data_IF_104773069440
#
_entry.id   IF_104773069440
#
_cell.length_a   1.000
_cell.length_b   1.000
_cell.length_c   1.000
_cell.angle_alpha   90.00
_cell.angle_beta   90.00
_cell.angle_gamma   90.00
#
_symmetry.space_group_name_H-M   'P 1'
#
loop_
_entity.id
_entity.type
_entity.pdbx_description
1 polymer ?
#
# COMPACT_ATOMS: atom_id res chain seq x y z
N UNK A 1 -3.07 -4.36 -6.20
CA UNK A 1 -3.65 -3.06 -5.73
C UNK A 1 -2.97 -2.09 -6.09
N UNK A 2 -2.01 -2.31 -6.97
CA UNK A 2 -1.49 -1.14 -8.28
C UNK A 2 -2.48 -0.94 -9.43
N UNK A 3 -3.44 -1.60 -9.78
CA UNK A 3 -4.14 -1.68 -10.69
C UNK A 3 -5.03 -0.09 -11.03
N UNK A 4 -4.66 0.42 -12.16
CA UNK A 4 -5.68 2.19 -12.14
C UNK A 4 -6.69 2.16 -12.44
N UNK A 5 -7.69 0.61 -12.80
CA UNK A 5 -9.14 0.32 -12.36
C UNK A 5 -9.78 -0.28 -11.86
N UNK A 6 -9.73 -0.39 -10.38
CA UNK A 6 -10.02 -1.27 -9.29
C UNK A 6 -11.46 -1.56 -9.40
N UNK A 7 -11.90 -1.19 -10.12
CA UNK A 7 -13.45 -1.63 -10.34
C UNK A 7 -13.80 -2.84 -11.56
N UNK A 8 -12.95 -2.92 -12.49
CA UNK A 8 -12.52 -4.15 -13.08
C UNK A 8 -11.72 -5.11 -12.69
N UNK A 9 -10.90 -4.52 -12.27
CA UNK A 9 -10.03 -5.57 -11.28
C UNK A 9 -10.80 -6.43 -10.15
N UNK A 10 -11.51 -5.90 -9.22
CA UNK A 10 -12.60 -6.38 -8.65
C UNK A 10 -13.21 -7.09 -9.60
N UNK A 11 -14.14 -6.50 -10.78
CA UNK A 11 -14.70 -7.25 -11.42
C UNK A 11 -14.71 -8.93 -12.23
N UNK A 12 -13.21 -8.84 -12.57
CA UNK A 12 -12.57 -9.66 -13.01
C UNK A 12 -12.12 -10.93 -12.09
N UNK A 13 -11.35 -10.40 -10.90
CA UNK A 13 -11.54 -11.30 -9.67
C UNK A 13 -12.60 -12.24 -9.25
N UNK A 14 -14.04 -11.56 -9.45
CA UNK A 14 -14.79 -12.58 -9.60
C UNK A 14 -15.75 -12.89 -10.89
N UNK A 15 -14.93 -12.48 -11.97
CA UNK A 15 -15.80 -13.30 -12.94
C UNK A 15 -14.88 -14.46 -13.10
N UNK A 16 -13.42 -14.78 -12.67
CA UNK A 16 -12.77 -15.86 -12.85
C UNK A 16 -12.76 -16.69 -11.61
N UNK A 17 -13.04 -16.51 -10.23
CA UNK A 17 -13.67 -17.06 -8.96
C UNK A 17 -14.77 -18.02 -9.19
N UNK A 18 -14.89 -19.04 -9.00
CA UNK A 18 -16.12 -20.22 -9.30
C UNK A 18 -16.94 -19.76 -7.71
N UNK A 19 -18.48 -20.00 -8.11
CA UNK A 19 -19.50 -20.11 -7.19
C UNK A 19 -18.40 -20.72 -5.58
N UNK A 20 -18.97 -20.45 -4.78
CA UNK A 20 -18.49 -20.51 -3.38
C UNK A 20 -16.67 -20.50 -3.48
N UNK A 21 -16.15 -20.23 -4.63
CA UNK A 21 -15.18 -19.56 -4.71
C UNK A 21 -14.48 -18.83 -3.27
N UNK A 22 -13.27 -18.77 -3.18
CA UNK A 22 -12.84 -17.70 -2.13
C UNK A 22 -12.02 -16.81 -2.88
N UNK A 23 -11.89 -15.58 -2.55
CA UNK A 23 -10.81 -14.36 -3.17
C UNK A 23 -10.52 -13.84 -1.79
N UNK A 24 -8.81 -14.25 -1.83
CA UNK A 24 -7.87 -13.64 -0.82
C UNK A 24 -7.55 -12.28 -1.53
N UNK A 25 -7.45 -11.54 -0.24
CA UNK A 25 -6.79 -9.65 -0.50
C UNK A 25 -5.50 -9.71 0.75
N UNK A 26 -4.78 -9.58 0.73
CA UNK A 26 -4.08 -8.55 1.76
C UNK A 26 -3.53 -7.51 1.06
N UNK A 27 -3.58 -6.20 1.59
CA UNK A 27 -3.82 -4.40 1.28
C UNK A 27 -3.34 -3.85 2.12
N UNK A 28 -2.13 -3.30 2.12
CA UNK A 28 -1.93 -1.89 2.92
C UNK A 28 -3.22 -0.74 3.19
N UNK A 29 -3.09 -0.44 4.54
CA UNK A 29 -4.20 0.55 4.73
C UNK A 29 -3.32 2.41 4.76
N UNK A 30 -4.17 2.66 4.36
CA UNK A 30 -4.39 3.81 4.03
C UNK A 30 -3.40 4.95 5.46
N UNK A 31 -3.82 4.27 6.96
CA UNK A 31 -3.34 5.26 7.93
C UNK A 31 -1.66 3.86 8.39
N UNK A 32 -1.70 2.90 7.89
CA UNK A 32 -0.33 2.06 7.93
C UNK A 32 0.92 3.02 7.81
N UNK A 33 2.34 2.80 7.66
CA UNK A 33 2.94 3.32 7.49
C UNK A 33 3.48 3.03 5.69
N UNK A 34 2.66 2.45 5.05
CA UNK A 34 3.01 1.92 3.39
C UNK A 34 1.85 3.39 2.84
N UNK A 35 0.71 3.21 3.61
CA UNK A 35 0.03 4.17 3.05
C UNK A 35 -0.20 5.66 3.14
N UNK A 36 0.84 5.76 4.48
CA UNK A 36 1.73 7.09 4.56
C UNK A 36 2.43 7.18 3.80
N UNK A 37 3.48 6.66 3.25
CA UNK A 37 4.55 6.82 2.27
C UNK A 37 3.39 6.93 0.72
N UNK A 38 2.38 6.38 0.60
CA UNK A 38 1.70 6.67 -0.64
C UNK A 38 0.85 8.24 -0.51
N UNK A 39 0.55 8.56 0.72
CA UNK A 39 0.59 10.32 0.68
C UNK A 39 1.58 10.59 0.39
N UNK A 40 2.97 10.33 1.36
CA UNK A 40 3.89 11.09 1.16
C UNK A 40 4.43 11.66 -0.50
N UNK A 41 4.74 10.04 -1.32
CA UNK A 41 5.32 10.27 -2.53
C UNK A 41 4.53 11.08 -3.34
N UNK A 42 2.92 11.24 -2.88
CA UNK A 42 1.98 11.95 -3.40
C UNK A 42 2.09 13.47 -3.38
N UNK A 43 2.66 14.22 -2.68
CA UNK A 43 2.80 15.54 -2.12
C UNK A 43 4.07 15.58 -2.86
N UNK A 44 4.99 14.90 -3.61
CA UNK A 44 5.96 15.47 -4.38
C UNK A 44 5.28 15.31 -5.95
N UNK A 45 4.95 14.22 -6.50
CA UNK A 45 4.57 13.43 -7.42
C UNK A 45 3.11 13.49 -7.55
N UNK A 46 2.38 14.21 -7.85
CA UNK A 46 1.04 14.09 -8.05
C UNK A 46 0.64 13.02 -8.89
N UNK A 47 -0.46 11.47 -8.36
CA UNK A 47 -0.74 10.27 -9.19
C UNK A 47 -1.69 10.92 -10.51
N UNK A 48 -1.73 10.54 -11.15
CA UNK A 48 -2.26 10.66 -12.61
C UNK A 48 -3.50 11.18 -12.46
N UNK A 49 -4.71 11.90 -13.49
CA UNK A 49 -5.79 12.21 -12.73
C UNK A 49 -6.54 11.30 -12.89
N UNK A 50 -7.59 11.18 -12.40
CA UNK A 50 -8.41 9.93 -12.57
C UNK A 50 -8.01 8.81 -11.77
N UNK A 51 -6.93 8.39 -11.25
CA UNK A 51 -6.10 7.13 -10.72
C UNK A 51 -6.38 7.20 -8.99
N UNK A 52 -7.21 6.01 -8.33
CA UNK A 52 -7.53 6.09 -7.17
C UNK A 52 -6.02 5.33 -6.13
N UNK A 53 -6.05 6.26 -4.98
CA UNK A 53 -4.98 5.77 -4.32
C UNK A 53 -4.37 4.21 -4.34
N UNK A 54 -4.01 3.50 -4.52
CA UNK A 54 -3.93 1.93 -3.85
C UNK A 54 -4.04 1.39 -2.48
N UNK A 55 -4.00 2.45 -1.86
CA UNK A 55 -4.31 2.00 0.10
C UNK A 55 -5.70 2.11 0.13
N UNK A 56 -6.69 2.48 -0.96
CA UNK A 56 -8.18 2.48 -0.61
C UNK A 56 -8.55 0.68 -0.77
N UNK A 57 -7.89 -0.09 -1.48
CA UNK A 57 -8.00 -1.67 -1.60
C UNK A 57 -7.83 -2.08 0.21
N UNK A 58 -7.28 -1.22 0.96
CA UNK A 58 -6.73 -1.84 2.67
C UNK A 58 -7.91 -0.99 2.96
N UNK A 59 -9.37 -0.67 3.00
CA UNK A 59 -10.36 -0.19 3.40
C UNK A 59 -11.32 -0.95 3.16
N UNK A 60 -12.21 -1.78 4.70
CA UNK A 60 -13.57 -2.29 4.38
C UNK A 60 -14.69 -1.45 3.61
N UNK A 61 -14.72 -0.23 3.57
CA UNK A 61 -15.88 0.45 2.76
C UNK A 61 -15.52 0.05 1.32
N UNK A 62 -14.11 0.35 0.58
CA UNK A 62 -14.19 0.25 -0.41
C UNK A 62 -14.53 -1.79 -0.88
N UNK A 63 -13.79 -2.54 0.00
CA UNK A 63 -14.08 -3.92 -0.47
C UNK A 63 -15.66 -4.18 -0.45
N UNK A 64 -16.18 -3.61 0.29
CA UNK A 64 -17.79 -3.56 0.38
C UNK A 64 -18.20 -3.30 -0.96
N UNK A 65 -18.37 -1.95 -1.27
CA UNK A 65 -18.48 -1.54 -2.27
C UNK A 65 -18.14 -2.12 -3.87
N UNK A 66 -17.02 -2.62 -3.59
CA UNK A 66 -16.53 -3.56 -5.21
C UNK A 66 -17.31 -4.97 -5.01
N UNK A 67 -16.83 -5.72 -4.08
CA UNK A 67 -17.91 -7.50 -3.27
C UNK A 67 -18.73 -7.82 -3.35
N UNK A 68 -19.51 -6.85 -2.38
CA UNK A 68 -20.61 -7.04 -1.70
C UNK A 68 -21.88 -7.62 -2.22
N UNK A 69 -22.64 -6.79 -3.75
CA UNK A 69 -23.75 -7.54 -4.39
C UNK A 69 -22.79 -9.22 -4.93
N UNK A 70 -21.66 -9.53 -4.86
CA UNK A 70 -21.32 -10.63 -5.59
C UNK A 70 -20.61 -11.82 -4.07
N UNK A 71 -20.64 -11.59 -3.11
CA UNK A 71 -20.16 -12.23 -1.77
C UNK A 71 -21.23 -12.66 -1.09
N UNK A 72 -21.05 -13.94 -0.75
CA UNK A 72 -21.88 -14.90 0.33
C UNK A 72 -21.48 -13.98 1.41
N UNK A 73 -20.31 -13.92 1.83
CA UNK A 73 -19.74 -13.49 2.96
C UNK A 73 -18.23 -12.62 2.58
N UNK A 74 -18.15 -11.46 3.35
CA UNK A 74 -16.42 -10.77 3.45
C UNK A 74 -16.16 -10.85 4.86
N UNK A 75 -14.65 -11.26 5.07
CA UNK A 75 -14.06 -11.61 6.26
C UNK A 75 -13.30 -10.68 6.62
N UNK A 76 -12.37 -9.44 7.08
CA UNK A 76 -11.23 -9.46 7.22
C UNK A 76 -10.94 -8.98 8.40
N UNK A 77 -9.44 -8.91 8.37
CA UNK A 77 -8.63 -8.58 9.97
C UNK A 77 -7.59 -7.75 10.10
N UNK A 78 -7.21 -7.05 10.95
CA UNK A 78 -6.10 -6.21 10.46
C UNK A 78 -5.69 -6.97 11.05
N UNK A 79 -3.67 -6.44 10.22
CA UNK A 79 -2.39 -7.69 10.84
C UNK A 79 -1.48 -6.21 10.31
N UNK A 80 -0.27 -6.50 10.80
CA UNK A 80 0.88 -5.93 10.58
C UNK A 80 1.78 -6.94 10.05
N UNK A 81 2.55 -6.27 9.24
CA UNK A 81 3.63 -6.93 8.57
C UNK A 81 4.78 -5.92 8.92
N UNK A 82 5.84 -6.34 9.41
CA UNK A 82 6.94 -5.48 9.97
C UNK A 82 8.44 -5.70 9.20
N UNK A 83 8.87 -4.37 8.49
CA UNK A 83 10.09 -4.25 8.00
C UNK A 83 11.31 -3.85 8.49
N UNK A 84 11.83 -4.90 8.45
CA UNK A 84 13.16 -4.72 9.10
C UNK A 84 14.21 -4.74 8.45
N UNK A 85 15.41 -3.54 8.66
CA UNK A 85 16.11 -3.14 7.57
C UNK A 85 17.51 -2.97 8.39
N UNK A 86 18.63 -2.96 8.10
CA UNK A 86 19.98 -2.61 9.03
C UNK A 86 19.88 -1.35 9.01
N UNK A 87 18.87 -0.29 8.68
CA UNK A 87 19.08 0.92 8.90
C UNK A 87 17.73 1.70 8.11
N UNK A 88 17.07 2.84 8.25
CA UNK A 88 16.15 3.96 7.54
C UNK A 88 17.07 4.23 6.28
N UNK A 89 18.16 4.20 6.30
CA UNK A 89 19.05 4.34 4.90
C UNK A 89 19.05 3.14 4.15
N UNK A 90 19.24 2.20 4.58
CA UNK A 90 19.46 0.41 3.62
C UNK A 90 18.16 0.67 3.45
N UNK A 91 17.07 0.66 4.05
CA UNK A 91 15.37 0.47 3.84
C UNK A 91 15.15 0.94 2.46
N UNK A 92 15.85 2.89 2.73
CA UNK A 92 15.49 3.93 1.26
C UNK A 92 16.47 3.36 0.33
N UNK A 93 17.61 3.17 0.25
CA UNK A 93 17.98 2.53 -0.94
C UNK A 93 17.42 1.14 -1.59
N UNK A 94 16.99 0.34 -0.90
CA UNK A 94 15.88 -0.69 -1.23
C UNK A 94 14.77 -0.52 -2.25
N UNK A 95 14.43 0.22 -1.39
CA UNK A 95 12.84 0.95 -1.85
C UNK A 95 13.03 1.88 -2.96
N UNK A 96 14.30 2.58 -2.94
CA UNK A 96 14.93 3.37 -4.14
C UNK A 96 14.79 2.42 -5.28
N UNK A 97 15.62 1.33 -5.16
CA UNK A 97 15.87 0.25 -6.15
C UNK A 97 15.15 -0.32 -6.60
N UNK A 98 13.93 -0.82 -6.09
CA UNK A 98 13.28 -2.14 -6.34
C UNK A 98 11.73 -1.70 -6.00
N UNK A 99 11.23 -0.84 -5.30
CA UNK A 99 9.82 -0.63 -4.90
C UNK A 99 9.40 0.46 -6.14
N UNK A 100 8.79 0.10 -7.11
CA UNK A 100 8.18 0.87 -8.04
C UNK A 100 7.78 2.33 -8.25
N UNK A 101 6.79 2.41 -7.12
CA UNK A 101 5.89 3.70 -6.63
C UNK A 101 7.49 4.67 -5.86
N UNK A 102 8.04 4.23 -5.53
CA UNK A 102 9.58 4.89 -5.01
C UNK A 102 10.18 4.99 -5.86
N UNK A 103 10.94 4.38 -6.44
CA UNK A 103 11.50 4.47 -8.14
C UNK A 103 11.08 5.61 -8.54
N UNK A 104 9.93 5.16 -9.28
CA UNK A 104 9.42 6.05 -10.48
C UNK A 104 9.26 7.47 -9.62
N UNK A 105 8.67 7.68 -8.55
CA UNK A 105 8.66 9.26 -7.63
C UNK A 105 10.00 9.27 -8.20
N UNK A 106 11.27 9.44 -7.27
CA UNK A 106 12.23 9.61 -7.48
C UNK A 106 12.78 10.01 -8.69
N UNK A 107 13.00 8.97 -10.26
CA UNK A 107 13.38 9.09 -11.19
C UNK A 107 12.50 10.47 -12.15
N UNK A 108 11.05 10.71 -11.37
CA UNK A 108 10.54 12.04 -11.84
C UNK A 108 10.74 13.67 -11.19
N UNK A 109 11.62 13.28 -10.24
CA UNK A 109 12.20 14.23 -9.62
C UNK A 109 14.03 15.05 -9.76
N UNK A 110 13.90 16.34 -9.76
CA UNK A 110 15.36 16.78 -9.94
C UNK A 110 16.31 16.76 -8.06
N UNK A 111 17.27 16.47 -8.05
CA UNK A 111 18.20 16.41 -7.36
C UNK A 111 18.07 17.66 -6.10
N UNK A 112 17.21 18.60 -5.95
CA UNK A 112 16.64 19.56 -4.40
C UNK A 112 15.50 18.17 -4.05
N UNK A 113 14.94 18.44 -5.13
CA UNK A 113 13.25 18.06 -4.92
C UNK A 113 13.59 16.38 -4.42
N UNK A 114 14.35 15.78 -4.88
CA UNK A 114 14.40 13.82 -4.67
C UNK A 114 15.20 14.53 -2.89
N UNK A 115 16.16 15.32 -2.72
CA UNK A 115 16.39 15.54 -1.18
C UNK A 115 15.27 15.74 -0.19
N UNK A 116 14.30 16.60 -0.87
CA UNK A 116 13.18 17.10 0.29
C UNK A 116 12.55 15.60 0.16
N UNK A 117 11.97 14.83 -0.86
CA UNK A 117 11.85 13.67 -0.48
C UNK A 117 12.06 12.95 0.66
N UNK A 118 13.14 12.39 0.20
CA UNK A 118 14.42 11.67 0.76
C UNK A 118 14.25 11.70 2.57
N UNK A 119 13.86 13.39 2.75
CA UNK A 119 13.74 13.94 3.99
C UNK A 119 12.73 13.28 4.86
N UNK A 120 11.08 13.29 4.18
CA UNK A 120 10.05 13.33 4.38
C UNK A 120 9.71 11.95 4.21
N UNK A 121 10.62 10.89 3.39
CA UNK A 121 10.58 9.51 3.89
C UNK A 121 11.17 9.07 5.18
N UNK A 122 12.69 9.61 5.66
CA UNK A 122 12.98 9.74 6.88
C UNK A 122 12.47 9.96 8.15
N UNK A 123 11.87 11.31 7.79
CA UNK A 123 10.92 11.27 8.82
C UNK A 123 9.76 10.31 8.65
N UNK A 124 9.00 10.15 8.05
CA UNK A 124 8.75 9.14 8.41
C UNK A 124 8.14 7.62 8.66
N UNK A 125 10.19 7.01 8.38
CA UNK A 125 10.51 6.07 8.80
C UNK A 125 10.21 5.98 10.45
N UNK A 126 11.36 7.14 11.22
CA UNK A 126 11.15 7.80 12.35
C UNK A 126 9.90 7.35 13.32
N UNK A 127 8.85 7.99 12.32
CA UNK A 127 7.67 8.08 13.09
C UNK A 127 7.29 6.90 13.53
N UNK A 128 7.45 5.96 12.76
CA UNK A 128 7.24 4.47 12.50
C UNK A 128 8.20 3.71 13.53
N UNK A 129 9.75 3.76 13.25
CA UNK A 129 10.19 2.96 13.74
C UNK A 129 10.06 2.46 15.17
N UNK A 130 10.39 1.30 15.69
CA UNK A 130 10.30 0.37 17.02
C UNK A 130 11.87 0.72 17.44
N UNK A 131 12.53 0.56 17.21
CA UNK A 131 13.78 0.02 17.45
C UNK A 131 14.94 1.94 17.89
N UNK A 132 15.79 1.68 18.86
CA UNK A 132 16.69 2.94 19.10
C UNK A 132 18.05 2.29 18.54
N UNK A 133 18.43 1.54 18.79
CA UNK A 133 19.52 1.09 17.91
C UNK A 133 20.44 1.16 16.51
N UNK A 134 19.69 2.14 15.99
CA UNK A 134 20.14 2.61 14.91
C UNK A 134 19.41 1.41 13.63
N UNK A 135 19.00 0.94 13.57
CA UNK A 135 18.20 -0.24 12.69
C UNK A 135 17.06 0.13 12.85
N UNK A 136 15.97 -0.96 12.01
CA UNK A 136 14.74 -0.46 11.06
C UNK A 136 13.77 -1.93 11.46
N UNK A 137 12.72 -1.57 12.34
CA UNK A 137 11.71 -2.12 12.61
C UNK A 137 10.41 -1.42 12.27
N UNK A 138 9.78 -1.26 11.40
CA UNK A 138 8.72 -0.64 10.95
C UNK A 138 7.13 -1.54 10.70
N UNK A 139 6.30 -1.48 11.75
CA UNK A 139 5.40 -2.42 12.06
C UNK A 139 4.41 -1.49 10.50
N UNK A 140 3.70 -2.28 9.68
CA UNK A 140 3.29 -1.67 8.31
C UNK A 140 1.48 -2.53 8.38
N UNK A 141 0.71 -1.58 8.58
CA UNK A 141 -0.76 -2.14 9.14
C UNK A 141 -1.28 -3.12 7.76
N UNK A 142 -1.81 -3.99 7.53
CA UNK A 142 -2.92 -4.21 5.91
C UNK A 142 -3.66 -4.66 6.56
N UNK A 143 -4.76 -4.68 5.75
CA UNK A 143 -6.23 -5.42 5.68
C UNK A 143 -6.16 -6.70 4.84
N UNK A 144 -6.37 -7.96 5.42
CA UNK A 144 -5.94 -9.50 5.30
C UNK A 144 -7.91 -9.47 5.14
N UNK A 145 -8.22 -10.48 3.75
CA UNK A 145 -9.50 -10.03 3.05
C UNK A 145 -9.51 -11.30 2.91
N UNK A 146 -10.57 -12.36 2.65
CA UNK A 146 -11.28 -13.40 2.53
C UNK A 146 -12.52 -13.30 2.17
N UNK A 147 -13.07 -13.00 0.52
CA UNK A 147 -14.66 -13.21 0.44
C UNK A 147 -15.05 -14.71 -0.23
N UNK A 148 -15.98 -14.59 0.18
CA UNK A 148 -16.77 -16.12 -0.32
C UNK A 148 -17.70 -15.55 -1.46
N UNK A 149 -17.53 -16.26 -2.48
CA UNK A 149 -18.54 -15.26 -4.11
C UNK A 149 -19.85 -16.62 -3.56
N UNK A 150 -20.42 -15.41 -3.70
CA UNK A 150 -21.87 -16.44 -3.81
C UNK A 150 -22.20 -17.21 -5.29
#
# INVERSE_FOLDING_TARGET
MFTPDQDRAAAELVRVCRRGGKIGLANWTPDGFIGQMFKTIGRHVAPPPGVRSPALWGTRVRISEVFEQHAASIKSAQRNFVFRYRSPAHWLDVFKTYYGPVLKTFAALEAPAQAALQRDLTTLVDQFNRTDDGSMAVPSEYLEIVITRA
#
